data_IF_445293690323
#
_entry.id   IF_445293690323
#
_cell.length_a   1.000
_cell.length_b   1.000
_cell.length_c   1.000
_cell.angle_alpha   90.00
_cell.angle_beta   90.00
_cell.angle_gamma   90.00
#
_symmetry.space_group_name_H-M   'P 1'
#
loop_
_entity.id
_entity.type
_entity.pdbx_description
1 polymer ?
#
# COMPACT_ATOMS: atom_id res chain seq x y z
N UNK A 1 25.49 -3.77 -16.50
CA UNK A 1 24.19 -3.71 -16.89
C UNK A 1 23.34 -3.72 -15.68
N UNK A 2 22.55 -2.73 -15.31
CA UNK A 2 21.06 -3.18 -14.12
C UNK A 2 19.99 -3.79 -15.26
N UNK A 3 20.26 -4.88 -14.92
CA UNK A 3 18.64 -5.65 -15.48
C UNK A 3 18.03 -5.02 -15.17
N UNK A 4 16.45 -4.52 -15.74
CA UNK A 4 15.65 -3.75 -15.56
C UNK A 4 14.60 -4.82 -15.49
N UNK A 5 14.04 -6.20 -14.51
CA UNK A 5 13.47 -7.02 -14.69
C UNK A 5 12.06 -6.41 -14.69
N UNK A 6 10.97 -7.05 -16.18
CA UNK A 6 9.66 -6.82 -15.88
C UNK A 6 9.14 -7.99 -15.06
N UNK A 7 8.92 -7.42 -13.65
CA UNK A 7 8.07 -8.32 -12.80
C UNK A 7 6.35 -8.22 -12.90
N UNK A 8 5.82 -9.08 -12.79
CA UNK A 8 4.08 -9.17 -13.06
C UNK A 8 3.51 -8.59 -11.95
N UNK A 9 2.83 -7.79 -11.90
CA UNK A 9 2.13 -7.14 -10.87
C UNK A 9 0.63 -8.12 -10.44
N UNK A 10 0.40 -8.82 -9.28
CA UNK A 10 -0.47 -9.68 -9.34
C UNK A 10 -1.73 -8.78 -8.64
N UNK A 11 -0.94 -7.39 -7.71
CA UNK A 11 -2.49 -6.45 -7.13
C UNK A 11 -2.16 -5.38 -6.34
N UNK A 12 -2.67 -4.67 -6.09
CA UNK A 12 -1.76 -3.49 -4.47
C UNK A 12 -2.55 -3.77 -3.60
N UNK A 13 -2.34 -3.88 -2.40
CA UNK A 13 -2.46 -4.60 -0.91
C UNK A 13 -2.78 -3.32 -0.22
N UNK A 14 -1.68 -2.21 -0.11
CA UNK A 14 -1.69 -0.87 0.22
C UNK A 14 -1.61 0.33 -0.23
N UNK A 15 -2.16 1.54 0.58
CA UNK A 15 -1.88 2.59 -0.12
C UNK A 15 -1.03 3.86 0.92
N UNK A 16 0.10 4.21 1.03
CA UNK A 16 0.15 4.92 1.96
C UNK A 16 0.89 6.31 2.05
N UNK A 17 -0.06 7.50 2.23
CA UNK A 17 -0.10 8.94 2.05
C UNK A 17 1.14 9.39 2.59
N UNK A 18 2.31 9.89 1.59
CA UNK A 18 3.45 10.35 1.89
C UNK A 18 3.34 12.11 1.69
N UNK A 19 2.99 13.16 2.74
CA UNK A 19 2.80 14.53 2.70
C UNK A 19 4.52 15.31 2.51
N UNK A 20 4.42 15.82 1.41
CA UNK A 20 5.76 16.43 0.59
C UNK A 20 5.17 17.80 0.73
N UNK A 21 6.03 18.83 1.69
CA UNK A 21 5.32 20.04 1.50
C UNK A 21 3.93 19.90 1.92
N UNK A 22 3.52 20.46 0.57
CA UNK A 22 1.60 20.86 0.56
C UNK A 22 1.05 19.87 -0.64
N UNK A 23 1.89 18.54 -1.31
CA UNK A 23 1.52 17.78 -2.16
C UNK A 23 1.65 16.48 -1.46
N UNK A 24 0.43 15.64 -1.24
CA UNK A 24 0.42 14.29 -1.16
C UNK A 24 0.84 13.57 -2.27
N UNK A 25 1.87 12.67 -1.89
CA UNK A 25 2.12 11.84 -2.64
C UNK A 25 2.04 10.20 -2.50
N UNK A 26 1.37 9.18 -3.00
CA UNK A 26 0.47 8.01 -2.76
C UNK A 26 2.47 6.76 -3.36
N UNK A 27 2.89 6.61 -2.29
CA UNK A 27 3.20 4.64 -2.22
C UNK A 27 2.13 3.64 -2.18
N UNK A 28 2.70 2.59 -2.91
CA UNK A 28 1.80 1.51 -2.71
C UNK A 28 2.30 0.53 -2.87
N UNK A 29 2.18 -0.73 -2.28
CA UNK A 29 2.61 -2.10 -1.63
C UNK A 29 1.57 -2.86 -2.74
N UNK A 30 2.99 -3.19 -3.77
CA UNK A 30 2.52 -4.42 -4.50
C UNK A 30 2.94 -5.83 -3.92
N UNK A 31 1.57 -6.78 -4.70
CA UNK A 31 2.11 -8.04 -4.65
C UNK A 31 2.17 -8.23 -5.43
N UNK A 32 3.60 -8.89 -6.04
CA UNK A 32 4.14 -9.46 -7.11
C UNK A 32 3.57 -11.03 -7.24
N UNK A 33 3.54 -11.12 -8.52
CA UNK A 33 2.58 -12.64 -9.03
C UNK A 33 3.76 -13.49 -8.85
N UNK A 34 3.56 -15.09 -8.33
CA UNK A 34 4.69 -16.09 -7.83
C UNK A 34 5.10 -15.83 -7.16
N UNK A 35 5.19 -14.38 -5.99
CA UNK A 35 6.04 -14.26 -4.75
C UNK A 35 5.41 -14.19 -3.84
N UNK A 36 5.96 -14.61 -2.25
CA UNK A 36 4.95 -14.85 -1.30
C UNK A 36 4.58 -13.20 -0.97
N UNK A 37 3.65 -12.85 -0.21
CA UNK A 37 3.15 -11.89 0.68
C UNK A 37 4.28 -11.14 1.66
N UNK A 38 5.34 -11.76 1.95
CA UNK A 38 6.61 -10.96 2.70
C UNK A 38 7.62 -10.32 1.62
N UNK A 39 7.09 -10.86 0.56
CA UNK A 39 8.57 -10.04 -0.82
C UNK A 39 7.79 -9.12 -0.97
N UNK A 40 6.56 -8.38 -0.61
CA UNK A 40 5.72 -7.43 -0.97
C UNK A 40 6.34 -5.93 -1.32
N UNK A 41 6.73 -4.91 -1.67
CA UNK A 41 7.33 -3.74 -1.83
C UNK A 41 6.55 -2.49 -2.04
N UNK A 42 7.29 -1.54 -1.16
CA UNK A 42 6.56 -0.11 -1.47
C UNK A 42 7.08 0.75 -2.91
N UNK A 43 6.24 0.53 -3.68
CA UNK A 43 6.67 1.05 -5.15
C UNK A 43 5.58 2.58 -5.19
N UNK A 44 6.47 3.30 -5.41
CA UNK A 44 5.93 5.16 -6.36
C UNK A 44 4.58 4.66 -7.41
N UNK A 45 3.80 5.40 -7.04
CA UNK A 45 2.64 5.85 -8.14
C UNK A 45 3.74 5.69 -9.42
N UNK A 46 4.90 6.81 -9.60
CA UNK A 46 5.18 6.83 -11.11
C UNK A 46 5.56 5.09 -11.61
N UNK A 47 6.02 4.46 -10.45
CA UNK A 47 6.93 3.01 -11.15
C UNK A 47 5.70 2.05 -12.13
N UNK A 48 4.56 2.32 -11.13
CA UNK A 48 3.04 1.11 -11.59
C UNK A 48 2.89 1.73 -12.76
N UNK A 49 2.69 2.99 -13.53
CA UNK A 49 2.24 3.38 -14.48
C UNK A 49 3.26 3.41 -15.95
N UNK A 50 4.75 2.68 -15.77
CA UNK A 50 5.92 2.65 -16.39
C UNK A 50 5.54 1.74 -17.80
N UNK A 51 4.68 0.87 -17.48
CA UNK A 51 4.04 -0.73 -18.63
C UNK A 51 2.94 -0.19 -19.05
N UNK A 52 3.34 0.56 -19.71
CA UNK A 52 1.78 1.01 -20.82
C UNK A 52 0.96 -0.30 -21.44
N UNK A 53 -0.39 -1.00 -20.49
CA UNK A 53 -0.70 -1.83 -20.60
C UNK A 53 -2.16 -1.38 -19.93
N UNK A 54 -3.25 -1.41 -20.49
CA UNK A 54 -4.46 -1.47 -20.06
C UNK A 54 -5.38 -1.42 -18.93
N UNK A 55 -4.47 -1.74 -18.09
CA UNK A 55 -4.72 -2.52 -16.45
C UNK A 55 -4.33 -1.59 -15.58
N UNK A 56 -4.81 -0.30 -15.21
CA UNK A 56 -4.74 0.36 -13.91
C UNK A 56 -4.70 -0.72 -12.63
N UNK A 57 -3.78 -1.11 -12.54
CA UNK A 57 -4.06 -1.89 -11.11
C UNK A 57 -4.16 -1.12 -9.90
N UNK A 58 -3.82 0.19 -9.76
CA UNK A 58 -4.21 0.86 -9.29
C UNK A 58 -5.55 1.70 -9.42
N UNK A 59 -6.08 1.56 -10.03
CA UNK A 59 -7.54 2.05 -10.39
C UNK A 59 -8.16 0.71 -9.18
N UNK A 60 -8.05 -0.49 -9.72
CA UNK A 60 -8.47 -1.06 -8.87
C UNK A 60 -8.57 -1.77 -7.76
N UNK A 61 -7.76 -1.25 -7.23
CA UNK A 61 -7.46 -1.05 -5.70
C UNK A 61 -7.92 0.05 -5.20
N UNK A 62 -8.15 1.03 -6.38
CA UNK A 62 -8.98 2.26 -5.11
C UNK A 62 -10.23 2.08 -5.36
N UNK A 63 -11.08 1.42 -6.14
CA UNK A 63 -12.17 0.80 -6.48
C UNK A 63 -12.63 -0.17 -5.54
N UNK A 64 -11.38 -0.88 -4.85
CA UNK A 64 -11.70 -1.96 -3.55
C UNK A 64 -11.31 -0.97 -2.16
N UNK A 65 -10.42 -0.19 -2.03
CA UNK A 65 -9.70 0.30 -0.82
C UNK A 65 -10.72 0.85 0.11
N UNK A 66 -11.06 1.03 1.12
CA UNK A 66 -11.94 1.87 1.78
C UNK A 66 -11.91 3.36 2.17
N UNK A 67 -11.85 3.83 1.05
CA UNK A 67 -11.51 5.60 1.42
C UNK A 67 -11.84 6.48 2.13
N UNK A 68 -13.60 5.46 2.75
CA UNK A 68 -14.32 6.27 3.77
C UNK A 68 -14.70 7.52 3.44
N UNK A 69 -15.26 7.88 2.17
CA UNK A 69 -15.33 9.45 1.99
C UNK A 69 -14.45 10.42 2.03
N UNK A 70 -13.26 9.74 2.38
CA UNK A 70 -11.94 11.07 1.90
C UNK A 70 -11.50 11.01 0.00
N UNK A 71 -11.31 12.65 -0.14
CA UNK A 71 -10.64 12.63 -1.25
C UNK A 71 -9.23 12.25 -0.89
N UNK A 72 -8.67 11.52 -2.20
CA UNK A 72 -7.59 10.86 -2.10
C UNK A 72 -6.45 12.13 -2.46
N UNK A 73 -6.84 13.02 -2.88
CA UNK A 73 -5.93 14.53 -3.34
C UNK A 73 -5.90 15.59 -2.20
N UNK A 74 -6.86 15.64 -0.90
CA UNK A 74 -6.93 16.21 0.20
C UNK A 74 -5.75 16.34 1.02
N UNK A 75 -4.88 16.64 0.78
CA UNK A 75 -3.73 17.02 1.97
C UNK A 75 -4.12 17.19 3.47
N UNK A 76 -5.43 17.55 3.25
CA UNK A 76 -5.65 17.76 4.71
C UNK A 76 -6.34 16.39 5.60
N UNK A 77 -6.86 15.51 4.71
CA UNK A 77 -7.80 14.35 5.24
C UNK A 77 -6.61 13.36 5.77
N UNK A 78 -5.79 13.41 5.08
CA UNK A 78 -4.28 12.37 5.30
C UNK A 78 -2.96 13.13 5.86
N UNK A 79 -2.97 11.68 7.36
CA UNK A 79 -1.88 12.11 7.98
C UNK A 79 -0.70 11.94 7.37
N UNK A 80 0.86 12.59 7.53
CA UNK A 80 1.85 11.19 7.03
C UNK A 80 2.38 10.21 7.05
N UNK A 81 2.63 8.92 6.26
CA UNK A 81 2.64 8.14 6.64
C UNK A 81 1.27 7.27 7.20
N UNK A 82 0.37 7.87 6.80
CA UNK A 82 -1.59 7.27 6.89
C UNK A 82 -1.11 6.03 5.63
N UNK A 83 -2.10 4.91 6.36
CA UNK A 83 -1.89 3.89 5.22
C UNK A 83 -3.35 3.04 4.89
N UNK A 84 -3.48 3.32 3.81
CA UNK A 84 -5.05 2.42 3.14
C UNK A 84 -4.61 1.11 3.17
N UNK A 85 -4.90 -0.02 3.74
CA UNK A 85 -4.71 -1.74 3.92
C UNK A 85 -5.93 -1.96 3.15
N UNK A 86 -5.86 -2.50 1.94
CA UNK A 86 -7.13 -3.27 1.08
C UNK A 86 -7.78 -4.18 2.06
N UNK A 87 -8.60 -4.95 2.09
CA UNK A 87 -9.86 -5.88 3.10
C UNK A 87 -9.43 -6.78 2.31
N UNK A 88 -8.66 -7.07 0.98
CA UNK A 88 -8.78 -8.56 0.68
C UNK A 88 -7.87 -9.38 0.95
N UNK A 89 -8.41 -10.74 1.19
CA UNK A 89 -7.75 -11.44 1.56
C UNK A 89 -5.78 -11.76 1.51
N UNK A 90 -5.70 -11.16 0.45
CA UNK A 90 -4.10 -10.86 -0.16
C UNK A 90 -3.65 -9.63 0.61
N UNK A 91 -3.88 -8.99 1.71
CA UNK A 91 -3.39 -8.11 2.18
C UNK A 91 -3.18 -8.27 3.65
N UNK A 92 -4.22 -9.01 4.30
CA UNK A 92 -4.51 -10.22 5.56
C UNK A 92 -3.01 -11.16 5.34
N UNK A 93 -2.67 -11.65 4.11
CA UNK A 93 -1.20 -12.59 4.47
C UNK A 93 0.12 -11.67 4.13
N UNK A 94 -0.31 -11.01 4.08
CA UNK A 94 1.36 -9.61 4.19
C UNK A 94 1.41 -9.75 5.57
N UNK A 95 2.70 -10.56 6.26
CA UNK A 95 3.32 -10.34 7.74
C UNK A 95 3.84 -9.01 7.86
N UNK A 96 3.98 -8.05 7.38
CA UNK A 96 4.19 -7.07 7.20
C UNK A 96 3.05 -5.83 7.61
N UNK A 97 2.04 -6.22 7.04
CA UNK A 97 0.95 -5.77 7.64
C UNK A 97 0.76 -5.60 9.26
N UNK A 98 0.71 -4.42 10.27
CA UNK A 98 1.18 -3.74 11.06
C UNK A 98 0.14 -4.73 12.07
N UNK A 99 0.85 -6.18 12.84
CA UNK A 99 0.28 -7.08 13.46
C UNK A 99 -0.03 -6.07 14.43
N UNK A 100 -2.04 -5.99 14.31
CA UNK A 100 -2.12 -4.94 15.93
C UNK A 100 -1.35 -5.11 16.22
N UNK A 101 -1.37 -3.54 17.29
CA UNK A 101 -0.07 -3.43 18.45
C UNK A 101 -0.44 -4.61 19.34
N UNK A 102 -0.05 -5.40 19.87
CA UNK A 102 -0.06 -6.20 20.54
C UNK A 102 -0.55 -5.61 22.23
N UNK A 103 -1.57 -5.05 22.22
CA UNK A 103 -2.07 -4.62 23.80
C UNK A 103 -1.43 -5.02 24.89
N UNK A 104 -0.04 -4.25 24.86
CA UNK A 104 0.75 -4.52 26.47
C UNK A 104 -0.10 -4.30 27.45
N UNK A 105 -0.28 -6.32 28.04
CA UNK A 105 -1.12 -5.65 28.97
C UNK A 105 0.20 -5.41 30.24
N UNK A 106 -0.05 -4.19 30.48
CA UNK A 106 0.52 -3.35 31.73
C UNK A 106 -0.08 -4.79 32.76
N UNK A 107 0.63 -5.98 33.16
CA UNK A 107 0.41 -6.32 34.55
C UNK A 107 1.40 -5.88 35.38
N UNK A 108 0.89 -5.09 36.17
CA UNK A 108 0.71 -4.61 37.26
C UNK A 108 1.83 -5.58 38.41
N UNK A 109 3.33 -4.39 38.23
CA UNK A 109 4.01 -5.22 39.43
C UNK A 109 3.42 -5.05 40.69
N UNK A 110 3.47 -6.17 41.55
CA UNK A 110 3.36 -6.97 42.94
C UNK A 110 4.40 -6.42 43.57
#
# INVERSE_FOLDING_TARGET
MADQEDYVIESVVAAQAHIVGRKIKWKYRVKWEGYASSENTWEPAGNMNSSGGDDDVLEVFWNKAPLDGRDREDVQSWKTKDTVWLTDEIATKDPECPKQPQRYRVTSRT
#
